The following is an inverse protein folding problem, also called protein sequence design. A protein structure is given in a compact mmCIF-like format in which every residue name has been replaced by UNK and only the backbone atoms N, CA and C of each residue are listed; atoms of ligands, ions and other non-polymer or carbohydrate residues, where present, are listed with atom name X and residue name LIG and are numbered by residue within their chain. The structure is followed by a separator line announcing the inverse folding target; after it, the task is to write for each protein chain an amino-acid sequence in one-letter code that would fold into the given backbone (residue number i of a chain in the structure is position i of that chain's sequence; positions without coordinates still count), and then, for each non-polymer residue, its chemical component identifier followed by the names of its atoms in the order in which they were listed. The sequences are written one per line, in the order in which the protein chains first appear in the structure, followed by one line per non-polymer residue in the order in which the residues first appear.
data_IF_143850636364
#
_entry.id   IF_143850636364
#
_cell.length_a   1.000
_cell.length_b   1.000
_cell.length_c   1.000
_cell.angle_alpha   90.00
_cell.angle_beta   90.00
_cell.angle_gamma   90.00
#
_symmetry.space_group_name_H-M   'P 1'
#
loop_
_entity.id
_entity.type
_entity.pdbx_description
1 polymer ?
#
# COMPACT_ATOMS: atom_id res chain seq x y z
N UNK A 1 -15.37 6.35 12.72
CA UNK A 1 -13.95 5.47 13.48
C UNK A 1 -12.84 4.84 12.92
N UNK A 2 -13.27 3.97 11.73
CA UNK A 2 -12.55 2.87 11.22
C UNK A 2 -11.38 3.85 10.59
N UNK A 3 -11.15 4.47 9.89
CA UNK A 3 -10.25 5.56 9.30
C UNK A 3 -9.50 6.40 10.63
N UNK A 4 -9.99 6.71 11.69
CA UNK A 4 -9.65 7.59 12.79
C UNK A 4 -8.58 6.46 13.22
N UNK A 5 -8.71 4.97 13.32
CA UNK A 5 -7.76 4.16 13.77
C UNK A 5 -7.15 3.27 13.41
N UNK A 6 -7.20 3.07 12.22
CA UNK A 6 -6.41 2.45 11.10
C UNK A 6 -5.19 3.59 10.26
N UNK A 7 -5.22 4.71 9.83
CA UNK A 7 -5.04 5.43 8.66
C UNK A 7 -4.60 6.68 9.91
N UNK A 8 -5.78 7.38 10.16
CA UNK A 8 -5.14 8.61 11.03
C UNK A 8 -4.77 8.59 12.28
N UNK A 9 -4.71 7.68 13.10
CA UNK A 9 -3.74 7.44 14.38
C UNK A 9 -2.87 7.45 14.08
N UNK A 10 -2.33 6.99 13.04
CA UNK A 10 -0.59 7.04 12.78
C UNK A 10 -0.60 8.51 11.62
N UNK A 11 -1.30 8.90 10.76
CA UNK A 11 -0.87 9.77 9.53
C UNK A 11 -1.01 11.27 10.19
N UNK A 12 -2.41 11.50 10.76
CA UNK A 12 -2.54 13.01 11.48
C UNK A 12 -1.28 13.18 12.53
N UNK A 13 -0.88 12.23 13.43
CA UNK A 13 0.65 12.67 14.55
C UNK A 13 1.84 12.79 13.42
N UNK A 14 1.75 11.92 12.13
CA UNK A 14 3.65 12.14 11.67
C UNK A 14 3.66 13.17 10.82
N UNK A 15 2.24 13.89 10.22
CA UNK A 15 2.12 14.95 9.39
C UNK A 15 1.75 15.86 9.41
N UNK A 16 0.76 16.32 10.66
CA UNK A 16 0.36 17.15 11.22
C UNK A 16 0.56 17.36 12.75
N UNK A 17 1.61 16.63 13.64
CA UNK A 17 2.03 17.06 14.60
C UNK A 17 0.64 16.59 15.69
N UNK A 18 -0.06 16.14 15.49
CA UNK A 18 -1.44 15.94 16.57
C UNK A 18 -2.03 14.83 16.05
N UNK A 19 -2.57 13.79 17.12
CA UNK A 19 -3.75 13.43 17.23
C UNK A 19 -4.93 13.68 16.57
N UNK A 20 -6.06 12.72 15.79
CA UNK A 20 -7.07 12.85 16.05
C UNK A 20 -8.03 13.35 17.18
N UNK A 21 -8.87 14.35 17.61
CA UNK A 21 -9.68 14.51 18.79
C UNK A 21 -10.16 12.97 18.53
N UNK A 22 -11.13 13.21 17.72
CA UNK A 22 -12.56 12.14 18.59
C UNK A 22 -11.75 10.57 18.55
N UNK A 23 -10.09 10.36 18.50
CA UNK A 23 -9.62 8.65 18.57
C UNK A 23 -9.32 9.11 19.97
N UNK A 24 -8.22 10.53 20.46
CA UNK A 24 -8.33 10.78 21.95
C UNK A 24 -9.56 10.57 22.80
N UNK A 25 -10.41 11.18 22.76
CA UNK A 25 -11.28 10.84 23.21
C UNK A 25 -12.11 9.41 23.27
N UNK A 26 -12.12 8.74 22.80
CA UNK A 26 -12.84 7.13 22.47
C UNK A 26 -12.03 6.72 23.38
N UNK A 27 -10.18 6.60 23.11
CA UNK A 27 -9.69 5.99 23.99
C UNK A 27 -9.41 6.43 25.73
N UNK A 28 -9.48 7.73 25.59
CA UNK A 28 -9.70 8.01 27.14
C UNK A 28 -10.89 7.26 27.80
N UNK A 29 -11.77 7.40 27.19
CA UNK A 29 -13.69 6.86 27.48
C UNK A 29 -13.36 5.32 27.87
N UNK A 30 -12.64 4.71 26.86
CA UNK A 30 -12.51 3.19 26.78
C UNK A 30 -11.38 2.98 28.22
N UNK A 31 -10.81 4.00 28.52
CA UNK A 31 -9.68 3.24 29.47
C UNK A 31 -7.90 2.91 28.94
N UNK A 32 -7.95 3.26 27.10
CA UNK A 32 -6.78 2.88 26.49
C UNK A 32 -5.82 3.66 26.00
N UNK A 33 -6.00 5.17 26.79
CA UNK A 33 -5.10 6.02 26.56
C UNK A 33 -3.56 5.30 26.80
N UNK A 34 -2.51 5.48 26.04
CA UNK A 34 -1.19 5.26 26.10
C UNK A 34 -0.33 5.95 27.75
N UNK A 35 -0.11 5.38 28.19
CA UNK A 35 1.61 6.25 29.30
C UNK A 35 1.75 7.58 28.30
N UNK A 36 2.33 8.43 28.29
CA UNK A 36 2.89 9.26 28.07
C UNK A 36 3.77 10.14 29.25
N UNK A 37 4.73 10.74 28.58
CA UNK A 37 5.67 11.28 29.75
C UNK A 37 5.56 13.01 29.25
N UNK A 38 6.12 13.66 30.42
CA UNK A 38 5.67 15.49 30.05
C UNK A 38 6.69 15.63 28.51
N UNK A 39 6.23 16.30 27.20
CA UNK A 39 6.80 16.64 26.15
C UNK A 39 6.84 15.67 25.40
N UNK A 40 5.73 14.34 25.54
CA UNK A 40 5.97 13.68 24.23
C UNK A 40 5.19 14.18 22.98
N UNK A 41 3.68 15.17 23.51
CA UNK A 41 3.02 15.27 22.61
C UNK A 41 3.74 16.74 21.63
N UNK A 42 4.92 17.49 22.38
CA UNK A 42 5.33 18.66 22.04
C UNK A 42 6.35 17.86 21.08
N UNK A 43 7.16 16.59 21.45
CA UNK A 43 8.37 16.19 20.67
C UNK A 43 7.41 15.36 19.51
N UNK A 44 6.23 15.28 19.22
CA UNK A 44 5.61 14.97 18.05
C UNK A 44 5.24 16.04 17.39
N UNK A 45 4.94 16.72 17.89
CA UNK A 45 4.28 18.55 17.03
C UNK A 45 5.59 18.63 16.22
N UNK A 46 6.44 18.85 16.58
CA UNK A 46 7.90 19.50 16.45
C UNK A 46 8.87 19.07 14.75
N UNK A 47 8.37 17.22 15.47
CA UNK A 47 8.95 16.30 14.20
C UNK A 47 8.33 16.03 13.33
N UNK A 48 7.55 16.23 12.71
CA UNK A 48 6.57 15.71 11.52
C UNK A 48 7.25 15.32 10.42
N UNK A 49 7.00 14.51 9.52
CA UNK A 49 7.52 13.55 8.27
C UNK A 49 8.15 14.86 6.96
N UNK A 50 9.34 14.81 6.51
CA UNK A 50 9.27 15.28 4.96
C UNK A 50 8.53 14.53 3.69
N UNK A 51 8.56 13.63 4.14
CA UNK A 51 8.33 12.15 2.86
C UNK A 51 6.89 11.09 3.57
N UNK A 52 6.12 10.58 2.38
CA UNK A 52 5.38 9.77 3.07
C UNK A 52 5.09 8.73 2.41
N UNK A 53 5.61 7.53 2.30
CA UNK A 53 5.48 5.72 1.89
C UNK A 53 3.81 5.54 2.51
N UNK A 54 3.25 5.15 0.94
CA UNK A 54 2.19 4.62 1.44
C UNK A 54 1.93 3.47 0.78
N UNK A 55 1.18 2.33 1.55
CA UNK A 55 1.51 1.04 1.22
C UNK A 55 0.10 0.60 1.26
N UNK A 56 -0.32 -0.40 -0.45
CA UNK A 56 -1.96 -0.28 -0.43
C UNK A 56 -2.16 -1.47 -1.17
N UNK A 57 -2.80 -2.35 -0.83
CA UNK A 57 -3.03 -3.58 -1.78
C UNK A 57 -4.96 -3.98 -1.38
N UNK A 58 -5.22 -3.94 -0.74
CA UNK A 58 -7.01 -4.09 -0.80
C UNK A 58 -7.80 -2.68 0.23
N UNK A 59 -9.12 -2.40 -0.27
CA UNK A 59 -9.62 -2.11 0.32
C UNK A 59 -10.20 -2.30 1.91
N UNK A 60 -10.57 -1.24 2.60
CA UNK A 60 -11.15 -1.76 3.67
C UNK A 60 -13.11 -0.99 4.09
N UNK A 61 -13.71 -2.13 4.08
CA UNK A 61 -15.26 -1.11 3.61
C UNK A 61 -15.78 -1.69 4.94
N UNK A 62 -16.36 -0.69 5.48
CA UNK A 62 -17.15 -0.63 6.87
C UNK A 62 -18.23 -0.56 6.75
N UNK A 63 -19.41 -0.68 7.68
CA UNK A 63 -20.63 -0.95 7.65
C UNK A 63 -20.98 -0.31 9.55
N UNK A 64 -21.97 0.37 9.82
CA UNK A 64 -22.65 0.87 10.75
C UNK A 64 -22.69 -0.80 11.73
N UNK A 65 -22.52 -0.71 13.03
CA UNK A 65 -22.67 -1.33 14.06
C UNK A 65 -23.69 -2.16 13.57
N UNK A 66 -24.05 -3.27 13.52
CA UNK A 66 -25.31 -4.23 13.41
C UNK A 66 -25.59 -4.55 15.06
N UNK A 67 -24.62 -5.03 15.93
CA UNK A 67 -24.95 -5.49 17.25
C UNK A 67 -23.96 -4.82 18.33
N UNK A 68 -24.12 -4.67 19.52
CA UNK A 68 -23.09 -4.22 20.20
C UNK A 68 -22.36 -5.22 20.42
N UNK A 69 -20.67 -4.70 20.80
CA UNK A 69 -20.51 -5.82 21.53
C UNK A 69 -20.43 -6.47 22.94
N UNK A 70 -19.91 -7.49 22.99
CA UNK A 70 -20.41 -8.06 24.40
C UNK A 70 -19.79 -7.52 25.98
N UNK A 71 -20.19 -6.67 26.62
CA UNK A 71 -19.82 -5.60 27.39
C UNK A 71 -18.20 -6.24 28.15
N UNK A 72 -18.54 -7.72 28.19
CA UNK A 72 -16.70 -8.43 28.80
C UNK A 72 -16.37 -8.51 27.48
N UNK A 73 -16.56 -8.22 26.55
CA UNK A 73 -15.43 -8.19 25.20
C UNK A 73 -14.31 -7.70 25.38
N UNK A 74 -12.93 -7.95 25.27
CA UNK A 74 -11.64 -7.21 24.95
C UNK A 74 -11.83 -5.84 24.00
N UNK A 75 -11.58 -4.47 24.48
CA UNK A 75 -11.84 -3.37 23.45
C UNK A 75 -10.90 -3.88 22.19
N UNK A 76 -11.58 -3.44 21.04
CA UNK A 76 -11.24 -3.48 19.69
C UNK A 76 -11.83 -2.78 19.03
N UNK A 77 -10.56 -1.80 17.93
CA UNK A 77 -11.82 -1.17 17.13
C UNK A 77 -12.52 -1.42 16.50
N UNK A 78 -13.18 -2.70 16.36
CA UNK A 78 -14.33 -3.32 15.71
C UNK A 78 -15.45 -2.89 16.26
N UNK A 79 -15.24 -2.31 17.82
CA UNK A 79 -16.80 -2.35 18.59
C UNK A 79 -17.34 -1.22 17.88
N UNK A 80 -17.04 -0.01 17.16
CA UNK A 80 -17.58 1.18 16.41
C UNK A 80 -17.78 1.07 14.88
N UNK A 81 -17.58 -0.19 14.28
CA UNK A 81 -17.92 -0.49 13.03
C UNK A 81 -18.24 -2.10 12.76
N UNK A 82 -18.55 -2.63 11.97
CA UNK A 82 -18.43 -3.64 11.42
C UNK A 82 -17.99 -3.77 9.88
N UNK A 83 -17.35 -5.07 9.27
CA UNK A 83 -16.63 -5.06 8.25
C UNK A 83 -18.11 -5.36 7.36
N UNK A 84 -17.93 -4.52 5.88
CA UNK A 84 -18.78 -4.46 4.65
C UNK A 84 -18.11 -5.51 3.28
N UNK A 85 -18.91 -6.26 3.10
CA UNK A 85 -18.52 -7.28 1.77
C UNK A 85 -19.20 -6.63 1.18
N UNK A 86 -18.37 -5.97 -0.31
CA UNK A 86 -19.35 -5.51 -1.17
C UNK A 86 -19.72 -6.28 -2.26
N UNK A 87 -20.70 -6.85 -2.33
CA UNK A 87 -21.51 -7.81 -3.36
C UNK A 87 -20.73 -7.41 -4.97
N UNK A 88 -20.48 -8.73 -5.68
CA UNK A 88 -19.75 -8.27 -6.79
C UNK A 88 -18.19 -7.75 -6.97
N UNK A 89 -17.99 -7.42 -6.01
CA UNK A 89 -16.42 -7.44 -5.88
C UNK A 89 -15.29 -7.68 -6.49
N UNK A 90 -14.90 -7.09 -7.33
CA UNK A 90 -13.61 -8.03 -7.55
C UNK A 90 -12.06 -8.19 -6.37
N UNK A 91 -12.20 -9.91 -6.66
CA UNK A 91 -11.10 -10.54 -5.90
C UNK A 91 -10.15 -11.30 -6.03
N UNK A 92 -8.68 -10.77 -5.58
CA UNK A 92 -7.70 -12.02 -5.77
C UNK A 92 -8.49 -13.37 -4.94
N UNK A 93 -8.68 -14.20 -5.93
CA UNK A 93 -9.86 -15.56 -5.32
C UNK A 93 -8.49 -16.78 -4.38
N UNK A 94 -7.13 -16.19 -4.40
CA UNK A 94 -6.02 -17.15 -4.16
C UNK A 94 -5.39 -16.21 -2.79
N UNK A 95 -5.78 -15.31 -2.60
CA UNK A 95 -5.74 -14.55 -1.23
C UNK A 95 -7.10 -13.88 -0.25
N UNK A 96 -7.92 -14.35 -0.70
CA UNK A 96 -8.89 -13.54 -0.35
C UNK A 96 -9.78 -12.19 -0.17
N UNK A 97 -8.46 -11.53 -0.91
CA UNK A 97 -8.53 -9.76 -0.94
C UNK A 97 -9.28 -9.25 -1.93
N UNK A 98 -10.15 -7.92 -1.74
CA UNK A 98 -10.63 -7.26 -2.71
C UNK A 98 -9.53 -6.32 -3.32
N UNK A 99 -9.58 -6.58 -4.58
CA UNK A 99 -9.27 -5.63 -5.70
C UNK A 99 -9.92 -4.55 -6.15
N UNK A 100 -9.44 -3.17 -5.55
CA UNK A 100 -10.07 -2.02 -6.09
C UNK A 100 -8.96 -0.93 -6.64
N UNK A 101 -8.96 -1.10 -7.58
CA UNK A 101 -7.65 -0.50 -7.93
C UNK A 101 -7.46 1.50 -8.35
N UNK A 102 -9.02 1.80 -8.17
CA UNK A 102 -9.41 2.80 -7.46
C UNK A 102 -8.65 3.59 -6.29
N UNK A 103 -8.73 2.70 -5.46
CA UNK A 103 -8.27 2.92 -4.18
C UNK A 103 -7.32 3.71 -3.63
N UNK A 104 -6.17 3.40 -4.73
CA UNK A 104 -4.81 4.10 -4.51
C UNK A 104 -5.06 5.82 -5.09
N UNK A 105 -5.61 6.07 -5.87
CA UNK A 105 -6.18 7.13 -6.27
C UNK A 105 -6.93 7.57 -5.50
N UNK A 106 -8.12 7.39 -4.58
CA UNK A 106 -8.97 7.78 -3.45
C UNK A 106 -7.77 8.33 -2.35
N UNK A 107 -6.83 7.27 -1.95
CA UNK A 107 -5.84 7.68 -0.99
C UNK A 107 -4.74 8.95 -1.83
N UNK A 108 -4.45 9.20 -2.73
CA UNK A 108 -3.39 10.12 -2.83
C UNK A 108 -4.41 11.49 -3.23
N UNK A 109 -5.54 11.14 -3.64
CA UNK A 109 -6.37 12.78 -3.82
C UNK A 109 -6.37 13.25 -2.00
N UNK A 110 -6.91 12.43 -1.28
CA UNK A 110 -6.95 12.36 0.01
C UNK A 110 -5.71 13.26 0.93
N UNK A 111 -4.50 12.70 0.45
CA UNK A 111 -3.23 13.23 0.88
C UNK A 111 -3.04 14.78 -0.42
N UNK A 112 -3.56 14.76 -0.98
CA UNK A 112 -3.26 16.03 -1.79
C UNK A 112 -4.23 17.27 -1.00
N UNK A 113 -5.20 16.74 -0.41
CA UNK A 113 -6.31 17.61 0.11
C UNK A 113 -6.73 18.05 1.39
N UNK A 114 -5.98 16.88 2.64
CA UNK A 114 -6.17 17.16 3.34
C UNK A 114 -4.81 16.63 4.20
N UNK A 115 -3.71 16.77 3.60
CA UNK A 115 -2.18 16.90 3.96
C UNK A 115 -1.10 17.68 3.02
N UNK A 116 -1.62 18.94 3.15
CA UNK A 116 -0.71 19.59 1.99
C UNK A 116 0.19 19.17 0.93
N UNK A 117 -0.25 17.90 0.10
CA UNK A 117 0.11 17.34 -0.91
C UNK A 117 1.72 17.36 -0.52
N UNK A 118 1.61 16.71 0.51
CA UNK A 118 3.10 16.48 1.19
C UNK A 118 4.02 15.05 -0.17
N UNK A 119 4.86 15.46 -0.20
CA UNK A 119 5.41 14.62 -0.91
C UNK A 119 5.15 13.19 -0.77
N UNK A 120 4.88 11.94 -1.72
CA UNK A 120 4.56 10.85 -1.33
C UNK A 120 5.20 9.53 -2.24
N UNK A 121 5.50 8.35 -1.84
CA UNK A 121 5.49 7.07 -2.44
C UNK A 121 4.76 6.50 -2.56
N UNK A 122 4.33 5.84 -3.56
CA UNK A 122 3.67 4.35 -2.77
C UNK A 122 4.85 3.44 -2.85
N UNK A 123 5.04 2.84 -1.58
CA UNK A 123 6.06 2.12 -1.21
C UNK A 123 5.63 1.14 -1.15
N UNK A 124 4.71 0.44 -1.45
CA UNK A 124 4.50 -0.75 -1.37
C UNK A 124 3.03 -0.98 -2.28
N UNK A 125 2.74 -1.63 -3.67
CA UNK A 125 1.70 -2.25 -4.16
C UNK A 125 2.47 -3.24 -4.72
N UNK A 126 1.44 -4.63 -4.89
CA UNK A 126 1.87 -6.11 -5.35
C UNK A 126 0.71 -6.97 -5.30
N UNK A 127 0.56 -8.02 -5.79
CA UNK A 127 0.22 -9.05 -5.97
C UNK A 127 0.54 -10.09 -5.14
N UNK A 128 0.34 -10.89 -4.65
CA UNK A 128 0.83 -12.30 -3.89
C UNK A 128 -0.59 -13.47 -4.37
N UNK A 129 -0.08 -14.46 -5.04
CA UNK A 129 -0.90 -15.97 -5.45
C UNK A 129 -0.10 -17.49 -5.31
N UNK A 130 -1.17 -18.28 -4.48
CA UNK A 130 -0.67 -19.16 -3.71
C UNK A 130 -0.35 -20.44 -4.59
N UNK A 131 0.42 -20.89 -5.13
CA UNK A 131 1.01 -21.60 -5.64
C UNK A 131 0.77 -21.82 -7.15
N UNK A 132 2.05 -21.13 -7.51
CA UNK A 132 2.25 -20.31 -8.79
C UNK A 132 2.86 -21.63 -10.03
N UNK A 133 3.59 -22.60 -9.10
CA UNK A 133 3.65 -23.53 -10.16
C UNK A 133 2.69 -24.45 -11.32
N UNK A 134 1.40 -23.73 -11.00
CA UNK A 134 0.90 -24.33 -11.90
C UNK A 134 0.20 -23.40 -13.20
N UNK A 135 0.96 -22.01 -13.15
CA UNK A 135 1.24 -20.85 -14.56
C UNK A 135 2.49 -21.51 -14.67
N UNK A 136 3.65 -22.45 -14.37
CA UNK A 136 4.68 -23.07 -15.20
C UNK A 136 4.96 -23.30 -16.40
N UNK A 137 5.40 -23.54 -17.62
CA UNK A 137 5.75 -23.70 -18.65
C UNK A 137 6.58 -25.09 -18.72
N UNK A 138 6.52 -25.43 -19.55
CA UNK A 138 7.48 -26.85 -19.81
C UNK A 138 9.25 -26.40 -19.51
N UNK A 139 9.06 -25.01 -19.78
CA UNK A 139 11.01 -24.59 -19.51
C UNK A 139 11.27 -24.18 -17.94
N UNK A 140 10.38 -24.03 -17.56
CA UNK A 140 10.39 -23.91 -15.88
C UNK A 140 10.14 -22.37 -15.44
N UNK A 141 9.35 -21.16 -16.97
CA UNK A 141 8.92 -20.28 -16.55
C UNK A 141 7.50 -19.87 -16.19
N UNK A 142 7.09 -19.39 -14.90
CA UNK A 142 5.86 -18.84 -14.41
C UNK A 142 5.27 -17.44 -15.70
N UNK A 143 3.80 -17.87 -15.90
CA UNK A 143 3.56 -17.06 -16.50
C UNK A 143 2.38 -16.44 -15.53
N UNK A 144 2.77 -14.73 -15.30
CA UNK A 144 2.36 -13.94 -14.51
C UNK A 144 1.62 -13.11 -14.45
N UNK A 145 0.84 -12.84 -15.87
CA UNK A 145 0.24 -12.35 -16.58
C UNK A 145 -1.05 -11.11 -15.88
N UNK A 146 -1.59 -12.12 -14.48
CA UNK A 146 -2.41 -11.33 -13.91
C UNK A 146 -1.65 -10.70 -12.84
N UNK A 147 -0.64 -10.21 -12.34
CA UNK A 147 0.44 -9.63 -11.73
C UNK A 147 0.52 -8.33 -12.70
N UNK A 148 0.50 -8.52 -14.10
CA UNK A 148 1.04 -7.48 -15.01
C UNK A 148 -0.54 -6.85 -14.96
N UNK A 149 -1.53 -7.46 -15.05
CA UNK A 149 -2.76 -6.99 -14.87
C UNK A 149 -3.12 -5.71 -13.69
N UNK A 150 -2.57 -6.41 -12.82
CA UNK A 150 -2.58 -6.09 -11.29
C UNK A 150 -1.82 -4.69 -11.30
N UNK A 151 -0.85 -4.65 -11.37
CA UNK A 151 0.30 -3.50 -11.05
C UNK A 151 -0.52 -2.41 -12.47
N UNK A 152 -0.55 -3.03 -13.90
CA UNK A 152 -1.23 -1.95 -14.44
C UNK A 152 -2.31 -1.04 -14.33
N UNK A 153 -3.20 -1.57 -13.96
CA UNK A 153 -4.61 -1.36 -13.35
C UNK A 153 -3.90 -0.31 -12.39
N UNK A 154 -3.49 -0.72 -11.10
CA UNK A 154 -3.31 0.55 -9.81
C UNK A 154 -1.98 1.67 -10.43
N UNK A 155 -1.66 1.25 -11.43
CA UNK A 155 -0.50 2.43 -12.46
C UNK A 155 -1.09 3.07 -13.52
N UNK A 156 -2.01 2.95 -13.78
CA UNK A 156 -3.24 4.08 -14.48
C UNK A 156 -3.69 5.10 -13.58
N UNK A 157 -4.19 4.44 -12.46
CA UNK A 157 -4.88 5.31 -10.97
C UNK A 157 -3.79 6.54 -10.22
N UNK A 158 -2.87 5.84 -10.40
CA UNK A 158 -1.27 6.59 -9.73
C UNK A 158 -1.23 8.06 -10.63
N UNK A 159 -0.90 7.43 -12.40
CA UNK A 159 -0.82 8.08 -13.26
C UNK A 159 -1.99 9.61 -13.55
N UNK A 160 -3.40 9.35 -13.11
CA UNK A 160 -3.87 10.03 -12.96
C UNK A 160 -4.21 10.64 -11.70
N UNK A 161 -4.22 10.67 -11.04
CA UNK A 161 -3.97 11.58 -9.45
C UNK A 161 -2.50 12.43 -9.88
N UNK A 162 -1.23 12.01 -10.42
CA UNK A 162 -0.01 12.94 -11.03
C UNK A 162 -0.53 14.07 -12.04
N UNK A 163 -1.79 13.62 -12.73
CA UNK A 163 -2.19 14.52 -13.83
C UNK A 163 -2.90 15.40 -13.29
N UNK A 164 -3.69 14.99 -12.07
CA UNK A 164 -4.50 16.20 -11.34
C UNK A 164 -3.57 16.59 -10.09
N UNK A 165 -2.39 16.71 -10.36
CA UNK A 165 -1.46 17.35 -9.13
C UNK A 165 -1.31 16.86 -7.73
N UNK A 166 -1.52 15.54 -7.64
CA UNK A 166 -1.24 14.43 -6.58
C UNK A 166 0.48 14.55 -6.31
N UNK A 167 0.99 14.91 -5.07
CA UNK A 167 2.70 14.97 -5.58
C UNK A 167 3.37 13.96 -4.95
N UNK A 168 3.38 12.65 -5.94
CA UNK A 168 4.00 11.88 -5.91
C UNK A 168 4.76 11.24 -7.29
N UNK A 169 5.95 10.54 -5.97
CA UNK A 169 7.78 10.99 -6.55
C UNK A 169 8.01 9.67 -6.80
N UNK A 170 7.30 8.24 -6.89
CA UNK A 170 7.57 6.87 -7.22
C UNK A 170 6.70 6.27 -6.84
N UNK A 171 6.92 4.84 -7.00
CA UNK A 171 6.32 3.56 -7.35
C UNK A 171 6.97 2.71 -7.09
N UNK A 172 6.96 1.84 -5.90
CA UNK A 172 7.51 0.54 -5.47
C UNK A 172 6.71 -0.34 -5.58
N UNK A 173 7.24 -1.23 -6.31
CA UNK A 173 6.40 -3.03 -6.27
C UNK A 173 7.00 -3.43 -4.88
N UNK A 174 6.01 -4.14 -4.46
CA UNK A 174 6.63 -5.33 -3.74
C UNK A 174 5.91 -6.47 -4.29
N UNK A 175 7.12 -7.51 -4.57
CA UNK A 175 8.32 -7.42 -4.29
C UNK A 175 9.32 -7.68 -5.32
N UNK A 176 10.59 -7.33 -4.89
CA UNK A 176 12.00 -7.39 -5.79
C UNK A 176 11.75 -9.27 -6.59
N UNK A 177 11.90 -9.58 -5.07
CA UNK A 177 12.30 -11.08 -5.51
C UNK A 177 11.45 -12.11 -4.21
N UNK A 178 11.12 -13.28 -4.02
CA UNK A 178 10.24 -14.18 -3.70
C UNK A 178 10.82 -13.91 -2.04
N UNK A 179 10.15 -13.58 -1.31
CA UNK A 179 10.86 -13.39 0.06
C UNK A 179 9.36 -14.35 1.39
N UNK A 180 9.98 -14.46 2.65
CA UNK A 180 9.35 -15.25 3.82
C UNK A 180 8.08 -13.76 3.87
N UNK A 181 7.02 -14.29 3.70
CA UNK A 181 5.62 -13.20 4.22
C UNK A 181 5.41 -13.54 5.40
N UNK A 182 5.89 -13.46 6.38
CA UNK A 182 5.79 -14.01 7.82
C UNK A 182 4.85 -14.74 8.60
N UNK A 183 4.08 -15.02 9.04
CA UNK A 183 3.15 -16.06 9.03
C UNK A 183 2.74 -17.28 8.08
N UNK A 184 2.65 -16.30 6.53
CA UNK A 184 2.57 -17.06 5.77
C UNK A 184 3.66 -17.61 4.80
N UNK A 185 4.73 -17.10 5.58
CA UNK A 185 6.23 -18.21 5.12
C UNK A 185 5.74 -17.38 3.42
N UNK A 186 6.45 -18.93 2.65
CA UNK A 186 6.62 -18.70 1.04
C UNK A 186 5.38 -19.22 0.56
N UNK A 187 4.17 -19.64 1.72
CA UNK A 187 3.07 -20.09 1.02
C UNK A 187 2.15 -18.98 -0.27
N UNK A 188 2.60 -18.13 -0.29
CA UNK A 188 2.00 -16.88 -0.84
C UNK A 188 3.65 -16.26 -1.42
N UNK A 189 3.46 -16.72 -2.77
CA UNK A 189 4.66 -16.25 -3.78
C UNK A 189 4.24 -14.92 -4.41
N UNK A 190 4.88 -13.80 -3.64
CA UNK A 190 4.82 -12.71 -4.02
C UNK A 190 5.27 -11.31 -5.59
N UNK A 191 6.16 -12.11 -5.99
CA UNK A 191 6.75 -11.84 -7.45
C UNK A 191 8.69 -12.35 -7.31
N UNK A 192 8.95 -13.24 -8.15
CA UNK A 192 10.08 -13.03 -8.29
C UNK A 192 10.86 -12.22 -10.06
N UNK A 193 11.37 -11.24 -9.78
CA UNK A 193 11.73 -10.39 -11.03
C UNK A 193 12.55 -11.13 -11.29
N UNK A 194 13.32 -12.06 -10.60
CA UNK A 194 14.53 -12.55 -11.67
C UNK A 194 14.74 -13.44 -12.58
N UNK A 195 13.21 -14.00 -12.62
CA UNK A 195 12.73 -14.34 -14.07
C UNK A 195 12.56 -14.05 -15.30
N UNK A 196 12.46 -12.49 -15.36
CA UNK A 196 12.39 -10.69 -15.63
C UNK A 196 13.85 -9.89 -16.43
N UNK A 197 14.78 -10.69 -15.12
CA UNK A 197 16.25 -9.82 -15.30
C UNK A 197 17.00 -11.06 -16.06
N UNK A 198 16.61 -11.34 -17.00
CA UNK A 198 17.91 -11.80 -18.31
C UNK A 198 17.91 -11.89 -19.41
N UNK A 199 18.15 -10.67 -19.94
CA UNK A 199 18.60 -10.71 -21.62
C UNK A 199 19.55 -9.34 -21.51
N UNK A 200 20.41 -9.63 -21.58
CA UNK A 200 21.79 -8.26 -21.62
C UNK A 200 22.88 -9.29 -22.59
N UNK A 201 22.33 -8.08 -23.98
CA UNK A 201 23.03 -8.74 -24.99
C UNK A 201 24.26 -9.05 -25.27
N UNK A 202 24.50 -10.91 -25.54
CA UNK A 202 25.86 -11.02 -26.12
C UNK A 202 25.99 -12.66 -26.40
N UNK A 203 25.55 -12.73 -28.06
CA UNK A 203 25.94 -13.97 -28.56
C UNK A 203 24.61 -15.21 -27.77
N UNK A 204 23.03 -15.33 -28.47
CA UNK A 204 23.04 -16.61 -28.90
C UNK A 204 21.24 -16.25 -28.65
N UNK A 205 20.91 -16.96 -29.93
CA UNK A 205 19.48 -16.70 -31.02
C UNK A 205 18.20 -16.08 -29.89
N UNK A 206 17.48 -15.30 -30.49
CA UNK A 206 16.17 -14.29 -30.09
C UNK A 206 14.99 -15.36 -30.76
N UNK A 207 14.05 -16.13 -29.84
CA UNK A 207 12.91 -16.27 -30.13
C UNK A 207 12.17 -15.69 -28.58
N UNK A 208 10.91 -15.24 -28.38
CA UNK A 208 9.66 -14.21 -29.08
C UNK A 208 9.54 -12.62 -28.53
N UNK A 209 10.19 -11.73 -29.32
CA UNK A 209 9.41 -10.41 -28.92
C UNK A 209 8.35 -10.87 -30.38
N UNK A 210 6.89 -11.09 -30.30
CA UNK A 210 5.90 -10.96 -31.06
C UNK A 210 4.48 -10.69 -29.86
N UNK A 211 4.52 -9.58 -29.53
CA UNK A 211 3.14 -8.77 -29.55
C UNK A 211 3.66 -7.53 -28.60
N UNK A 212 3.38 -6.20 -29.11
CA UNK A 212 3.63 -5.34 -28.35
C UNK A 212 3.43 -5.31 -27.02
N UNK A 213 3.79 -3.91 -26.48
CA UNK A 213 3.79 -3.21 -24.81
C UNK A 213 4.64 -4.13 -24.18
N UNK A 214 5.81 -3.42 -23.26
CA UNK A 214 7.06 -3.83 -22.54
C UNK A 214 6.43 -2.69 -21.61
N UNK A 215 5.35 -2.50 -20.54
CA UNK A 215 5.02 -1.78 -19.87
C UNK A 215 6.41 -0.87 -18.56
N UNK A 216 7.33 -2.06 -18.11
CA UNK A 216 8.11 -2.35 -17.72
C UNK A 216 9.20 -1.66 -17.84
N UNK A 217 9.64 -1.74 -19.16
CA UNK A 217 11.08 -0.78 -19.68
C UNK A 217 10.37 0.71 -19.58
N UNK A 218 9.28 1.04 -19.20
CA UNK A 218 8.85 2.79 -19.44
C UNK A 218 8.77 2.91 -17.74
N UNK A 219 8.35 2.45 -17.19
CA UNK A 219 8.12 2.17 -15.77
C UNK A 219 9.41 2.78 -14.94
N UNK A 220 10.75 1.94 -15.32
CA UNK A 220 12.20 2.68 -15.34
C UNK A 220 12.15 3.46 -15.67
N UNK A 221 11.74 4.06 -16.76
CA UNK A 221 12.07 5.50 -17.32
C UNK A 221 11.90 6.32 -16.93
N UNK A 222 10.79 6.69 -16.10
CA UNK A 222 10.45 7.76 -15.48
C UNK A 222 11.61 8.59 -14.28
N UNK A 223 12.67 7.38 -13.86
CA UNK A 223 13.67 7.71 -13.18
C UNK A 223 15.19 8.03 -13.62
N UNK A 224 15.51 8.67 -14.62
CA UNK A 224 16.95 8.71 -14.38
C UNK A 224 17.16 10.23 -13.46
N UNK A 225 16.36 10.84 -13.00
CA UNK A 225 16.78 11.91 -12.28
C UNK A 225 16.39 12.53 -10.36
N UNK A 226 16.12 10.39 -10.08
CA UNK A 226 15.64 10.75 -8.58
C UNK A 226 17.04 10.13 -7.51
N UNK A 227 18.24 9.59 -8.34
CA UNK A 227 19.24 9.01 -7.72
C UNK A 227 20.27 9.81 -6.36
N UNK A 228 19.71 11.00 -6.26
CA UNK A 228 20.30 12.05 -5.55
C UNK A 228 19.29 13.04 -4.16
N UNK A 229 18.18 11.94 -4.00
CA UNK A 229 17.46 12.50 -3.07
C UNK A 229 16.79 12.34 -1.62
N UNK A 230 17.73 11.37 -1.63
CA UNK A 230 17.68 10.50 0.28
C UNK A 230 18.53 11.33 1.20
N UNK A 231 19.51 12.17 0.45
CA UNK A 231 20.08 12.88 1.64
C UNK A 231 20.02 14.17 1.99
N UNK A 232 18.69 14.46 2.11
CA UNK A 232 18.06 16.11 2.30
C UNK A 232 16.46 15.65 3.67
N UNK A 233 16.17 14.38 3.22
CA UNK A 233 14.99 14.22 4.41
C UNK A 233 15.00 13.53 5.55
N UNK A 234 14.88 14.11 6.90
CA UNK A 234 15.38 14.24 8.34
C UNK A 234 14.65 13.19 8.81
N UNK A 235 13.27 12.73 8.43
CA UNK A 235 11.91 12.18 8.50
C UNK A 235 11.39 11.22 7.91
N UNK A 236 11.26 9.62 7.48
CA UNK A 236 10.42 9.11 6.47
C UNK A 236 9.47 8.07 7.72
N UNK A 237 8.91 8.28 6.82
CA UNK A 237 7.22 7.36 7.22
C UNK A 237 6.52 6.56 6.72
N UNK A 238 6.20 5.30 6.99
CA UNK A 238 5.32 3.95 5.83
C UNK A 238 3.97 3.95 6.49
N UNK A 239 3.30 3.91 5.95
CA UNK A 239 2.00 3.67 6.32
C UNK A 239 0.77 2.88 5.56
N UNK A 240 0.22 2.15 6.11
CA UNK A 240 -0.54 1.42 5.25
C UNK A 240 -1.52 1.63 5.31
N UNK A 241 -2.17 2.34 4.30
CA UNK A 241 -3.87 3.13 4.15
C UNK A 241 -4.65 2.31 3.44
N UNK A 242 -5.88 1.84 3.88
CA UNK A 242 -6.69 1.53 3.18
C UNK A 242 -7.90 2.25 3.01
N UNK A 243 -7.78 2.48 1.54
CA UNK A 243 -9.49 3.02 0.99
C UNK A 243 -10.51 2.31 1.12
#
# INVERSE_FOLDING_TARGET
MADAFFNRSFLDPAVKGHFPEKLVEVLKKEGFMPSMEEGDLELIRENTIDLLGINYYQPRRVKAKEHMPHPQAPFMPNHYFDSFEMPGRKMNVYRGWEIYEKGIYDILKKVQTDYDNIECFISENGMGVEGEERFKDEEGMIHDDYRIDFISEHLKWVHQAIQEGSNVKGYHLWTFMDNWSWSNAYKKIVMDLSQLIFKKTGNERLRKADTGFNPFQRITVFNQNTCSFLEKSKYFFYVTVSG
#
